data_IF_627288634648
#
_entry.id   IF_627288634648
#
_cell.length_a   1.000
_cell.length_b   1.000
_cell.length_c   1.000
_cell.angle_alpha   90.00
_cell.angle_beta   90.00
_cell.angle_gamma   90.00
#
_symmetry.space_group_name_H-M   'P 1'
#
loop_
_entity.id
_entity.type
_entity.pdbx_description
1 polymer ?
#
# COMPACT_ATOMS: atom_id res chain seq x y z
N UNK A 1 9.36 17.73 2.00
CA UNK A 1 10.44 18.60 0.32
C UNK A 1 11.21 18.71 1.76
N UNK A 2 11.71 19.09 3.14
CA UNK A 2 12.87 18.80 3.56
C UNK A 2 13.86 17.96 3.66
N UNK A 3 13.28 16.23 3.99
CA UNK A 3 13.76 15.34 3.48
C UNK A 3 14.85 15.43 2.49
N UNK A 4 13.84 15.55 1.31
CA UNK A 4 14.40 15.75 -0.54
C UNK A 4 15.44 16.65 -0.66
N UNK A 5 15.69 17.65 -0.16
CA UNK A 5 16.65 19.15 -0.02
C UNK A 5 17.98 18.79 0.21
N UNK A 6 17.96 17.52 1.40
CA UNK A 6 18.97 17.37 1.97
C UNK A 6 19.69 15.86 2.02
N UNK A 7 18.93 14.84 1.09
CA UNK A 7 19.27 13.97 1.37
C UNK A 7 19.49 13.30 -0.43
N UNK A 8 19.72 11.91 -0.87
CA UNK A 8 19.45 11.65 -2.40
C UNK A 8 17.90 11.40 -2.58
N UNK A 9 17.77 11.76 -3.55
CA UNK A 9 16.32 11.76 -4.24
C UNK A 9 15.84 10.33 -4.44
N UNK A 10 16.79 9.77 -4.89
CA UNK A 10 16.76 8.44 -4.99
C UNK A 10 16.41 7.34 -4.12
N UNK A 11 16.99 7.58 -2.82
CA UNK A 11 17.05 7.18 -1.54
C UNK A 11 15.28 7.66 -0.77
N UNK A 12 15.27 8.97 -1.06
CA UNK A 12 13.77 9.25 -0.77
C UNK A 12 12.97 8.79 -1.61
N UNK A 13 12.97 8.42 -2.88
CA UNK A 13 11.65 7.84 -3.79
C UNK A 13 11.84 6.30 -3.27
N UNK A 14 12.94 5.29 -2.95
CA UNK A 14 12.35 3.87 -2.58
C UNK A 14 11.80 4.04 -0.99
N UNK A 15 12.59 4.80 -0.14
CA UNK A 15 12.02 4.91 1.12
C UNK A 15 10.38 5.38 1.02
N UNK A 16 10.09 6.08 0.46
CA UNK A 16 8.44 6.41 0.11
C UNK A 16 7.71 5.01 0.68
N UNK A 17 7.83 4.46 -0.25
CA UNK A 17 7.46 2.51 -0.08
C UNK A 17 6.91 2.23 1.62
N UNK A 18 8.13 2.94 2.46
CA UNK A 18 7.80 2.87 3.99
C UNK A 18 6.37 3.13 4.00
N UNK A 19 5.37 4.02 3.31
CA UNK A 19 4.10 4.02 3.51
C UNK A 19 3.35 3.03 3.73
N UNK A 20 3.72 2.12 2.90
CA UNK A 20 2.85 0.28 2.83
C UNK A 20 3.29 0.34 4.81
N UNK A 21 4.33 0.27 5.09
CA UNK A 21 4.67 -0.33 6.48
C UNK A 21 3.71 0.22 7.48
N UNK A 22 3.61 1.98 7.52
CA UNK A 22 2.98 2.46 8.16
C UNK A 22 1.34 2.32 7.96
N UNK A 23 1.24 2.90 6.68
CA UNK A 23 -0.46 2.54 6.58
C UNK A 23 -1.22 0.93 6.82
N UNK A 24 0.08 -0.47 7.04
CA UNK A 24 -0.41 -1.56 7.66
C UNK A 24 -0.76 -1.33 9.13
N UNK A 25 0.90 -1.39 9.69
CA UNK A 25 0.53 -0.58 11.22
C UNK A 25 -0.21 -0.13 12.03
N UNK A 26 -0.82 1.10 11.14
CA UNK A 26 -1.69 1.53 11.60
C UNK A 26 -2.81 1.31 11.55
N UNK A 27 -3.38 1.18 10.67
CA UNK A 27 -4.77 -0.51 10.08
C UNK A 27 -4.60 -0.90 10.88
N UNK A 28 -3.59 -1.91 11.87
CA UNK A 28 -3.83 -3.13 12.64
C UNK A 28 -4.04 -2.64 13.78
N UNK A 29 -3.06 -0.91 14.39
CA UNK A 29 -3.33 -0.75 15.53
C UNK A 29 -4.55 0.03 15.89
N UNK A 30 -4.98 0.68 14.90
CA UNK A 30 -5.73 2.23 14.98
C UNK A 30 -7.34 1.42 15.09
N UNK A 31 -7.06 0.65 13.43
CA UNK A 31 -8.25 -0.12 12.89
C UNK A 31 -8.75 -1.38 13.50
N UNK A 32 -7.71 -2.23 14.03
CA UNK A 32 -7.56 -3.69 14.21
C UNK A 32 -8.43 -4.40 13.19
N UNK A 33 -7.94 -4.00 12.38
CA UNK A 33 -7.87 -5.13 10.49
C UNK A 33 -6.38 -6.00 10.48
N UNK A 34 -6.91 -7.10 10.23
CA UNK A 34 -5.87 -8.23 10.24
C UNK A 34 -5.05 -7.88 9.34
N UNK A 35 -3.89 -8.39 9.45
CA UNK A 35 -2.83 -8.34 8.24
C UNK A 35 -2.39 -9.84 8.25
N UNK A 36 -2.19 -10.37 6.82
CA UNK A 36 -2.13 -11.36 6.17
C UNK A 36 -0.61 -11.87 6.44
N UNK A 37 -0.36 -13.01 6.52
CA UNK A 37 1.45 -13.50 6.38
C UNK A 37 2.17 -12.97 5.60
N UNK A 38 1.64 -13.01 4.26
CA UNK A 38 2.33 -12.19 3.16
C UNK A 38 2.51 -11.06 3.14
N UNK A 39 1.85 -9.93 3.98
CA UNK A 39 2.18 -9.10 4.16
C UNK A 39 2.92 -8.61 5.61
N UNK A 40 2.73 -9.30 6.53
CA UNK A 40 3.81 -9.72 7.32
C UNK A 40 5.43 -9.34 7.02
N UNK A 41 5.27 -10.54 6.06
CA UNK A 41 6.51 -10.78 5.30
C UNK A 41 6.99 -9.61 4.42
N UNK A 42 6.14 -9.13 3.55
CA UNK A 42 6.71 -7.63 3.48
C UNK A 42 6.95 -6.33 3.99
N UNK A 43 6.09 -6.46 5.11
CA UNK A 43 6.99 -5.47 5.98
C UNK A 43 8.26 -5.31 6.36
N UNK A 44 8.51 -6.93 6.87
CA UNK A 44 9.73 -6.98 7.26
C UNK A 44 11.00 -7.04 6.05
N UNK A 45 10.53 -7.24 4.91
CA UNK A 45 11.46 -6.51 3.83
C UNK A 45 11.74 -5.28 3.38
N UNK A 46 10.55 -4.51 3.17
CA UNK A 46 10.24 -3.11 3.52
C UNK A 46 11.21 -2.46 4.42
N UNK A 47 10.88 -2.67 5.67
CA UNK A 47 11.67 -2.37 6.73
C UNK A 47 12.90 -2.55 6.79
N UNK A 48 14.00 -3.72 6.54
CA UNK A 48 14.90 -3.71 6.37
C UNK A 48 15.94 -3.19 5.46
N UNK A 49 14.74 -3.19 4.10
CA UNK A 49 15.39 -1.79 3.00
C UNK A 49 15.43 -0.65 3.21
N UNK A 50 14.48 0.01 4.15
CA UNK A 50 14.32 1.39 4.81
C UNK A 50 15.44 1.67 6.00
N UNK A 51 16.02 0.73 6.58
CA UNK A 51 16.79 1.02 7.60
C UNK A 51 18.62 1.12 6.69
N UNK A 52 18.28 0.30 5.42
CA UNK A 52 19.69 0.18 5.03
C UNK A 52 19.97 1.02 3.94
N UNK A 53 18.78 1.99 3.15
CA UNK A 53 18.52 3.55 3.03
C UNK A 53 18.74 4.46 3.54
N UNK A 54 18.36 4.35 4.83
CA UNK A 54 18.56 5.18 5.81
C UNK A 54 20.30 5.74 6.14
N UNK A 55 21.24 4.67 6.16
CA UNK A 55 22.42 5.05 6.26
C UNK A 55 23.07 5.17 4.73
N UNK A 56 23.39 6.54 5.10
CA UNK A 56 24.66 7.41 4.20
C UNK A 56 25.88 7.39 4.37
N UNK A 57 27.06 6.82 3.52
CA UNK A 57 28.25 7.18 3.54
C UNK A 57 29.38 5.98 3.45
N UNK A 58 29.84 5.85 2.63
CA UNK A 58 31.21 5.61 2.26
C UNK A 58 32.16 5.23 3.72
N UNK A 59 31.99 4.44 5.00
CA UNK A 59 32.62 4.37 5.92
C UNK A 59 31.85 4.35 6.87
N UNK A 60 31.18 5.05 7.46
CA UNK A 60 30.97 5.35 9.12
C UNK A 60 29.35 5.32 8.79
N UNK A 61 28.41 4.60 9.95
CA UNK A 61 26.97 4.41 9.86
C UNK A 61 26.57 6.01 10.29
N UNK A 62 26.48 6.78 9.15
CA UNK A 62 25.76 7.72 9.80
C UNK A 62 24.49 8.10 9.01
N UNK A 63 23.46 8.49 10.12
CA UNK A 63 22.30 8.20 9.91
C UNK A 63 21.28 9.50 8.80
N UNK A 64 21.38 9.41 7.85
CA UNK A 64 20.97 10.38 7.37
C UNK A 64 19.50 11.26 7.52
N UNK A 65 19.39 12.30 7.74
CA UNK A 65 18.53 13.60 8.58
C UNK A 65 17.55 13.25 8.08
N UNK A 66 17.71 13.36 6.47
CA UNK A 66 16.89 13.62 4.74
C UNK A 66 16.22 12.34 5.42
N UNK A 67 16.72 10.93 5.29
CA UNK A 67 15.74 10.25 5.78
C UNK A 67 14.85 9.72 6.68
N UNK A 68 15.15 10.52 7.82
CA UNK A 68 14.36 10.38 9.02
C UNK A 68 13.17 11.11 8.42
N UNK A 69 13.24 12.47 7.62
CA UNK A 69 12.14 13.53 7.59
C UNK A 69 11.41 12.81 6.19
N UNK A 70 11.65 12.29 5.40
CA UNK A 70 10.95 11.54 4.40
C UNK A 70 10.33 10.27 4.93
N UNK A 71 11.24 9.44 6.04
CA UNK A 71 9.88 8.61 6.94
C UNK A 71 8.88 8.78 8.07
N UNK A 72 9.40 10.07 8.91
CA UNK A 72 8.36 11.02 9.01
C UNK A 72 6.66 11.23 8.06
N UNK A 73 7.27 11.42 7.35
CA UNK A 73 6.14 12.04 5.96
C UNK A 73 5.38 10.95 5.43
N UNK A 74 5.85 9.11 5.67
CA UNK A 74 5.50 8.31 5.30
C UNK A 74 4.42 7.63 6.29
N UNK A 75 5.24 7.94 7.54
CA UNK A 75 3.97 7.57 8.62
C UNK A 75 3.07 8.51 8.69
N UNK A 76 2.55 10.21 8.46
CA UNK A 76 1.98 11.04 7.75
C UNK A 76 0.93 10.06 7.26
N UNK A 77 1.55 10.07 5.73
CA UNK A 77 0.64 9.63 4.61
C UNK A 77 0.33 8.36 4.91
N UNK A 78 0.95 7.44 5.92
CA UNK A 78 0.08 5.98 6.43
C UNK A 78 -0.69 6.31 7.40
N UNK A 79 -1.13 7.51 7.98
CA UNK A 79 -2.17 8.21 8.89
C UNK A 79 -3.25 8.29 7.30
N UNK A 80 -2.72 9.13 6.69
CA UNK A 80 -4.02 9.84 5.54
C UNK A 80 -4.41 9.28 5.11
N UNK A 81 -3.93 7.85 4.60
CA UNK A 81 -4.12 7.33 3.62
C UNK A 81 -5.66 5.98 4.29
N UNK A 82 -5.18 6.05 5.62
CA UNK A 82 -6.10 5.12 6.59
C UNK A 82 -7.72 5.68 6.86
N UNK A 83 -7.27 7.34 7.09
CA UNK A 83 -8.35 8.40 7.14
C UNK A 83 -9.26 8.79 5.90
N UNK A 84 -8.35 8.66 4.58
CA UNK A 84 -8.89 8.75 3.42
C UNK A 84 -10.42 7.58 3.04
N UNK A 85 -9.59 6.68 3.63
CA UNK A 85 -10.27 4.87 3.17
C UNK A 85 -11.79 4.92 4.00
N UNK A 86 -11.58 5.42 4.89
CA UNK A 86 -12.92 5.97 5.85
C UNK A 86 -13.94 6.27 5.15
N UNK A 87 -13.58 7.71 4.13
CA UNK A 87 -14.13 8.57 3.93
C UNK A 87 -14.50 8.66 2.51
N UNK A 88 -14.34 7.05 1.85
CA UNK A 88 -13.86 7.05 0.02
C UNK A 88 -14.92 6.40 -0.42
N UNK A 89 -16.44 6.49 0.09
CA UNK A 89 -17.60 6.23 -0.27
C UNK A 89 -18.16 7.62 -0.68
N UNK A 90 -17.34 8.62 0.35
CA UNK A 90 -17.91 10.09 0.28
C UNK A 90 -17.39 10.57 -1.51
N UNK A 91 -18.00 12.10 -1.96
CA UNK A 91 -17.50 12.28 -3.12
C UNK A 91 -16.00 12.95 -3.10
N UNK A 92 -15.60 12.26 -4.37
CA UNK A 92 -14.55 12.29 -5.00
C UNK A 92 -13.86 13.45 -4.67
N UNK A 93 -14.63 14.70 -5.26
CA UNK A 93 -14.09 16.03 -5.28
C UNK A 93 -14.62 16.84 -4.23
N UNK A 94 -15.12 16.52 -3.23
CA UNK A 94 -15.41 17.15 -1.69
C UNK A 94 -13.92 17.04 -1.10
N UNK A 95 -13.47 15.59 -0.83
CA UNK A 95 -12.45 14.89 -0.81
C UNK A 95 -11.25 15.47 -1.21
N UNK A 96 -10.63 15.86 -2.50
CA UNK A 96 -9.32 16.36 -3.00
C UNK A 96 -9.73 17.71 -2.58
N UNK A 97 -10.84 18.31 -2.68
CA UNK A 97 -10.94 19.89 -2.52
C UNK A 97 -10.38 20.33 -1.24
N UNK A 98 -11.12 19.56 0.16
CA UNK A 98 -10.78 19.72 1.25
C UNK A 98 -9.27 19.71 1.88
N UNK A 99 -8.52 18.31 1.03
CA UNK A 99 -7.41 17.95 0.74
C UNK A 99 -6.76 19.31 0.90
N UNK A 100 -7.00 19.97 -0.24
CA UNK A 100 -6.06 20.85 -1.11
C UNK A 100 -6.12 21.83 -0.03
N UNK A 101 -7.23 22.38 0.33
CA UNK A 101 -7.47 23.04 1.02
C UNK A 101 -6.34 23.60 2.12
N UNK A 102 -6.69 22.25 2.66
CA UNK A 102 -6.23 22.22 4.08
C UNK A 102 -4.58 22.13 4.23
N UNK A 103 -4.31 21.55 3.33
CA UNK A 103 -2.60 21.44 2.78
C UNK A 103 -1.89 22.54 2.43
N UNK A 104 -2.37 23.12 1.41
CA UNK A 104 -2.27 24.43 0.57
C UNK A 104 -2.44 25.47 1.91
N UNK A 105 -3.45 25.71 2.70
CA UNK A 105 -3.58 26.50 3.85
C UNK A 105 -2.43 26.35 4.36
N UNK A 106 -2.59 25.31 4.98
CA UNK A 106 -1.00 24.73 6.43
C UNK A 106 0.29 25.46 5.30
N UNK A 107 0.52 24.95 4.49
CA UNK A 107 1.65 25.37 3.86
C UNK A 107 2.46 26.52 3.48
N UNK A 108 0.76 27.20 3.32
CA UNK A 108 1.19 28.85 3.43
C UNK A 108 1.71 29.51 4.79
N UNK A 109 0.71 29.00 5.72
CA UNK A 109 0.98 29.33 7.15
C UNK A 109 2.58 29.23 7.24
N UNK A 110 3.16 27.57 7.26
CA UNK A 110 3.87 27.70 7.11
C UNK A 110 5.59 28.19 6.86
N UNK A 111 5.24 28.96 5.52
CA UNK A 111 5.86 29.78 4.51
C UNK A 111 5.88 31.01 5.36
N UNK A 112 4.72 31.81 5.52
CA UNK A 112 4.84 32.67 6.13
C UNK A 112 5.38 32.90 7.45
N UNK A 113 5.31 31.92 8.54
CA UNK A 113 6.11 32.13 9.93
C UNK A 113 7.43 31.81 9.45
N UNK A 114 8.17 30.86 8.47
CA UNK A 114 9.54 31.50 8.48
C UNK A 114 9.74 32.25 7.54
N UNK A 115 9.30 33.40 7.24
CA UNK A 115 9.59 34.41 6.61
C UNK A 115 9.94 33.96 4.91
N UNK A 116 9.27 33.15 4.55
CA UNK A 116 9.58 32.89 2.98
C UNK A 116 9.07 33.82 2.44
N UNK A 117 9.87 34.99 1.12
CA UNK A 117 9.75 35.07 0.47
C UNK A 117 9.11 34.97 -1.06
N UNK A 118 7.86 35.59 -1.24
CA UNK A 118 7.08 35.26 -2.55
C UNK A 118 8.28 35.61 -3.98
N UNK A 119 8.33 33.79 -4.56
CA UNK A 119 8.91 33.47 -5.63
C UNK A 119 8.64 34.16 -6.79
N UNK A 120 9.48 34.57 -7.77
CA UNK A 120 8.66 35.01 -9.05
C UNK A 120 7.85 34.93 -9.80
N UNK A 121 6.94 35.31 -10.05
CA UNK A 121 5.24 35.00 -10.80
C UNK A 121 5.57 33.75 -11.73
N UNK A 122 6.70 33.34 -12.50
CA UNK A 122 6.76 32.40 -13.40
C UNK A 122 7.03 30.78 -12.31
N UNK A 123 8.11 31.10 -11.36
CA UNK A 123 7.70 30.11 -10.11
C UNK A 123 6.10 29.78 -9.72
N UNK A 124 5.73 30.59 -9.31
CA UNK A 124 4.08 30.25 -8.72
C UNK A 124 3.37 29.72 -10.00
N UNK A 125 3.49 30.22 -11.00
CA UNK A 125 2.57 29.29 -12.06
C UNK A 125 3.30 27.73 -12.48
N UNK A 126 4.52 27.64 -12.36
CA UNK A 126 4.98 25.96 -12.64
C UNK A 126 4.80 25.76 -11.53
N UNK A 127 5.04 25.82 -10.04
CA UNK A 127 4.22 25.25 -8.95
C UNK A 127 2.96 24.78 -8.94
N UNK A 128 1.78 25.64 -9.85
CA UNK A 128 0.95 25.92 -9.05
C UNK A 128 0.00 24.77 -10.99
N UNK A 129 0.94 24.68 -12.00
CA UNK A 129 0.79 23.45 -12.81
C UNK A 129 1.02 22.28 -12.42
N UNK A 130 2.27 22.20 -11.75
CA UNK A 130 3.04 20.79 -11.07
C UNK A 130 2.07 20.27 -9.91
N UNK A 131 1.70 21.30 -9.17
CA UNK A 131 0.74 21.18 -7.72
C UNK A 131 -1.12 20.21 -8.49
N UNK A 132 -1.22 20.74 -9.43
CA UNK A 132 -2.60 20.32 -10.26
C UNK A 132 -2.30 19.06 -10.84
N UNK A 133 -1.59 18.92 -11.62
CA UNK A 133 -0.68 17.74 -12.54
C UNK A 133 -0.57 16.71 -11.18
N UNK A 134 0.92 16.87 -10.68
CA UNK A 134 1.14 15.92 -10.12
C UNK A 134 0.19 15.57 -8.10
N UNK A 135 -0.32 16.42 -8.00
CA UNK A 135 -0.89 16.36 -6.50
C UNK A 135 -2.42 16.34 -7.12
N UNK A 136 -3.37 17.47 -7.68
CA UNK A 136 -4.63 17.54 -7.56
C UNK A 136 -5.19 16.14 -8.26
N UNK A 137 -5.00 16.05 -9.72
CA UNK A 137 -5.49 15.43 -10.50
C UNK A 137 -4.47 13.86 -10.82
N UNK A 138 -3.92 13.49 -9.86
CA UNK A 138 -3.15 12.15 -9.32
C UNK A 138 -4.15 11.59 -8.08
N UNK A 139 -4.21 12.21 -7.26
CA UNK A 139 -4.92 12.38 -6.24
C UNK A 139 -6.54 11.91 -6.66
N UNK A 140 -7.35 12.85 -7.42
CA UNK A 140 -8.57 12.30 -7.81
C UNK A 140 -8.49 11.36 -8.10
N UNK A 141 -7.16 10.88 -9.82
CA UNK A 141 -7.26 9.56 -10.11
C UNK A 141 -7.33 8.22 -9.06
N UNK A 142 -6.88 8.67 -8.10
CA UNK A 142 -6.13 7.47 -7.32
C UNK A 142 -7.57 7.22 -6.64
N UNK A 143 -8.13 7.90 -5.79
CA UNK A 143 -9.27 7.59 -5.02
C UNK A 143 -10.38 6.91 -6.33
N UNK A 144 -10.43 7.68 -7.45
CA UNK A 144 -11.35 7.02 -8.09
C UNK A 144 -11.24 5.82 -8.79
N UNK A 145 -9.78 5.32 -8.94
CA UNK A 145 -9.33 4.11 -8.97
C UNK A 145 -9.61 3.28 -8.01
N UNK A 146 -9.27 3.51 -6.69
CA UNK A 146 -9.99 3.03 -5.48
C UNK A 146 -11.53 2.48 -5.31
N UNK A 147 -12.09 3.62 -5.77
CA UNK A 147 -13.33 3.17 -6.06
C UNK A 147 -13.87 2.25 -7.24
N UNK A 148 -13.47 2.55 -8.48
CA UNK A 148 -13.74 1.91 -9.92
C UNK A 148 -13.05 0.19 -9.35
N UNK A 149 -11.67 -0.07 -9.16
CA UNK A 149 -11.41 -0.72 -9.52
C UNK A 149 -11.05 -1.99 -7.70
N UNK A 150 -11.32 -0.88 -6.50
CA UNK A 150 -10.82 -1.26 -5.25
C UNK A 150 -10.05 -0.91 -5.05
N UNK A 151 -9.67 -0.63 -3.30
CA UNK A 151 -8.25 -0.36 -2.86
C UNK A 151 -7.57 -0.86 -3.34
N UNK A 152 -7.47 -2.64 -2.79
CA UNK A 152 -6.52 -3.93 -2.71
C UNK A 152 -5.84 -3.26 -4.41
N UNK A 153 -6.23 -3.65 -5.46
CA UNK A 153 -6.02 -3.18 -7.32
C UNK A 153 -4.53 -2.16 -7.49
N UNK A 154 -5.83 -0.73 -6.40
CA UNK A 154 -5.01 0.44 -6.72
C UNK A 154 -3.60 0.45 -6.24
N UNK A 155 -3.52 0.00 -4.92
CA UNK A 155 -2.47 0.20 -4.08
C UNK A 155 -1.00 -0.97 -4.43
N UNK A 156 -1.86 -1.79 -5.02
CA UNK A 156 -0.97 -2.62 -5.68
C UNK A 156 -0.06 -1.76 -7.52
N UNK A 157 -1.05 -1.15 -8.12
CA UNK A 157 -0.77 -0.33 -9.33
C UNK A 157 0.56 0.82 -9.19
N UNK A 158 -0.09 1.14 -7.24
CA UNK A 158 0.49 2.33 -7.02
C UNK A 158 2.21 1.89 -6.48
N UNK A 159 2.03 0.43 -6.44
CA UNK A 159 3.55 0.54 -5.12
C UNK A 159 4.45 0.37 -6.44
N UNK A 160 4.41 0.42 -8.10
CA UNK A 160 5.44 0.72 -8.59
C UNK A 160 5.56 1.98 -9.16
N UNK A 161 5.14 3.42 -8.55
CA UNK A 161 5.39 4.48 -8.50
C UNK A 161 6.80 4.73 -7.98
N UNK A 162 7.53 4.51 -6.74
CA UNK A 162 8.58 4.79 -6.22
C UNK A 162 9.50 4.07 -7.20
N UNK A 163 9.57 3.22 -7.78
CA UNK A 163 10.98 2.81 -8.87
C UNK A 163 10.81 3.47 -9.61
N UNK A 164 9.68 3.93 -10.32
CA UNK A 164 9.55 5.05 -11.28
C UNK A 164 10.50 6.20 -11.38
N UNK A 165 10.15 7.02 -10.09
CA UNK A 165 10.77 8.09 -9.27
C UNK A 165 12.15 7.55 -9.11
N UNK A 166 12.68 6.32 -8.81
CA UNK A 166 14.14 6.20 -7.99
C UNK A 166 15.12 6.10 -10.08
N UNK A 167 14.49 5.86 -10.88
CA UNK A 167 14.70 5.20 -12.32
C UNK A 167 15.17 6.56 -12.59
N UNK A 168 14.05 8.03 -12.56
CA UNK A 168 14.26 9.30 -12.78
C UNK A 168 15.03 9.96 -12.46
N UNK A 169 15.44 9.92 -10.78
CA UNK A 169 16.36 10.34 -10.19
C UNK A 169 17.72 9.85 -10.80
N UNK A 170 18.03 8.64 -11.27
CA UNK A 170 19.28 8.09 -11.71
C UNK A 170 19.29 9.31 -13.32
N UNK A 171 18.36 9.33 -14.28
CA UNK A 171 18.93 10.02 -15.13
C UNK A 171 18.71 11.49 -15.34
N UNK A 172 18.02 12.00 -14.28
CA UNK A 172 17.77 13.59 -14.25
C UNK A 172 19.08 14.25 -13.23
N UNK A 173 19.09 14.07 -12.15
CA UNK A 173 20.20 14.14 -11.10
C UNK A 173 21.82 13.58 -11.17
N UNK A 174 21.54 12.70 -11.93
CA UNK A 174 23.00 12.06 -12.83
C UNK A 174 23.47 11.01 -10.73
N UNK A 175 22.62 10.36 -10.13
CA UNK A 175 23.19 10.24 -8.90
C UNK A 175 23.51 8.74 -8.90
N UNK A 176 24.52 8.63 -8.07
CA UNK A 176 25.67 7.22 -8.37
C UNK A 176 24.90 6.22 -7.94
N UNK A 177 25.06 4.78 -8.28
CA UNK A 177 24.30 3.72 -7.39
C UNK A 177 25.78 2.88 -6.25
N UNK A 178 25.16 3.36 -5.16
CA UNK A 178 25.79 3.03 -3.86
C UNK A 178 25.34 1.50 -3.58
N UNK A 179 26.38 0.51 -3.34
CA UNK A 179 26.27 -1.23 -2.87
C UNK A 179 24.94 -1.24 -2.02
N UNK A 180 25.03 -0.10 -1.10
CA UNK A 180 24.39 -0.60 -0.02
C UNK A 180 22.60 0.09 -0.69
N UNK A 181 22.74 0.96 -1.96
CA UNK A 181 21.22 1.08 -1.90
C UNK A 181 20.91 0.00 -3.23
N UNK A 182 22.07 -0.75 -3.96
CA UNK A 182 21.16 -2.06 -4.95
C UNK A 182 20.70 -3.17 -4.08
N UNK A 183 21.57 -3.23 -2.72
CA UNK A 183 21.45 -3.78 -1.68
C UNK A 183 19.71 -3.51 -1.00
N UNK A 184 19.55 -2.48 -0.46
CA UNK A 184 18.23 -1.62 -0.11
C UNK A 184 16.57 -1.92 -1.57
N UNK A 185 17.73 -1.46 -2.78
CA UNK A 185 16.83 -1.55 -4.32
C UNK A 185 16.09 -3.02 -3.86
N UNK A 186 16.80 -4.38 -3.99
CA UNK A 186 16.77 -5.82 -3.86
C UNK A 186 15.95 -5.99 -2.94
N UNK A 187 16.05 -5.73 -1.72
CA UNK A 187 14.85 -6.00 -0.44
C UNK A 187 13.33 -5.42 -0.74
N UNK A 188 13.62 -4.18 -1.34
CA UNK A 188 12.20 -3.48 -1.24
C UNK A 188 11.95 -3.68 -2.79
N UNK A 189 12.17 -4.98 -3.86
CA UNK A 189 11.86 -5.35 -4.94
C UNK A 189 10.82 -6.76 -4.34
N UNK A 190 11.46 -7.31 -3.32
CA UNK A 190 11.29 -8.47 -2.86
C UNK A 190 9.93 -8.31 -1.82
N UNK A 191 9.98 -7.35 -1.05
CA UNK A 191 8.77 -6.82 -0.18
C UNK A 191 7.52 -6.37 -0.98
N UNK A 192 7.74 -5.50 -2.44
CA UNK A 192 6.57 -4.89 -3.45
C UNK A 192 6.38 -6.33 -3.67
N UNK A 193 6.83 -7.33 -4.11
CA UNK A 193 6.61 -8.56 -4.72
C UNK A 193 5.48 -8.91 -3.82
N UNK A 194 5.63 -8.98 -2.39
CA UNK A 194 4.77 -10.15 -1.23
C UNK A 194 3.48 -8.74 -1.20
N UNK A 195 3.82 -7.74 -1.10
CA UNK A 195 2.53 -6.63 -0.90
C UNK A 195 1.46 -7.09 -2.45
N UNK A 196 1.95 -6.57 -3.54
CA UNK A 196 1.48 -6.82 -4.90
C UNK A 196 0.81 -8.52 -4.81
N UNK A 197 1.19 -9.39 -4.24
CA UNK A 197 0.79 -10.60 -4.87
C UNK A 197 0.02 -10.86 -3.24
N UNK A 198 -0.45 -10.15 -2.27
CA UNK A 198 -1.08 -10.62 -1.13
C UNK A 198 -2.52 -9.51 -1.22
N UNK A 199 -2.21 -8.34 -2.14
CA UNK A 199 -3.42 -7.52 -2.62
C UNK A 199 -4.19 -8.00 -3.76
N UNK A 200 -3.27 -9.05 -4.69
CA UNK A 200 -4.55 -9.75 -5.92
C UNK A 200 -4.86 -11.24 -5.01
N UNK A 201 -4.72 -11.61 -4.07
CA UNK A 201 -4.94 -12.57 -3.67
C UNK A 201 -6.48 -12.50 -2.67
N UNK A 202 -7.82 -13.05 -3.07
CA UNK A 202 -8.92 -12.49 -2.19
C UNK A 202 -9.20 -13.78 -1.62
N UNK A 203 -8.93 -13.26 0.03
CA UNK A 203 -9.40 -14.30 0.78
C UNK A 203 -11.02 -13.92 0.98
N UNK A 204 -11.50 -15.78 1.12
CA UNK A 204 -13.63 -15.12 1.45
C UNK A 204 -14.00 -16.19 1.73
N UNK A 205 -14.48 -16.58 2.37
CA UNK A 205 -15.03 -17.07 3.40
C UNK A 205 -16.61 -17.47 2.67
N UNK A 206 -17.27 -18.94 2.22
CA UNK A 206 -18.93 -18.48 1.89
C UNK A 206 -19.39 -20.31 2.54
N UNK A 207 -20.67 -19.98 2.61
CA UNK A 207 -21.50 -21.22 3.70
C UNK A 207 -21.87 -22.43 1.93
N UNK A 208 -21.14 -23.81 2.35
CA UNK A 208 -21.62 -24.37 1.48
C UNK A 208 -22.56 -25.39 2.15
N UNK A 209 -23.65 -25.80 1.48
CA UNK A 209 -24.27 -26.52 1.63
C UNK A 209 -24.35 -27.79 0.95
N UNK A 210 -23.81 -28.88 1.68
CA UNK A 210 -24.11 -30.50 0.79
C UNK A 210 -25.45 -30.94 1.15
N UNK A 211 -26.09 -31.99 0.10
CA UNK A 211 -27.19 -32.90 0.27
C UNK A 211 -26.81 -34.33 0.25
N UNK A 212 -26.38 -34.88 1.07
CA UNK A 212 -25.72 -36.10 1.00
C UNK A 212 -27.46 -37.37 1.22
N UNK A 213 -27.82 -37.47 0.26
CA UNK A 213 -28.86 -39.08 0.11
C UNK A 213 -28.13 -40.23 0.16
N UNK A 214 -28.34 -40.91 1.53
CA UNK A 214 -28.03 -42.35 1.51
C UNK A 214 -29.22 -43.44 1.44
N UNK A 215 -28.99 -44.86 1.48
CA UNK A 215 -29.87 -45.48 1.55
C UNK A 215 -29.42 -46.58 2.94
N UNK A 216 -30.18 -47.10 3.85
CA UNK A 216 -29.62 -47.88 4.86
C UNK A 216 -30.77 -48.73 5.20
N UNK A 217 -31.05 -49.73 5.66
CA UNK A 217 -32.49 -50.44 6.33
C UNK A 217 -33.52 -50.36 5.44
N UNK A 218 -33.34 -50.41 3.93
CA UNK A 218 -34.64 -50.52 2.99
C UNK A 218 -35.30 -48.80 2.84
N UNK A 219 -34.67 -48.26 3.66
CA UNK A 219 -35.29 -46.20 3.80
C UNK A 219 -34.06 -45.23 3.08
N UNK A 220 -34.71 -44.70 2.16
CA UNK A 220 -33.65 -43.79 1.69
C UNK A 220 -33.52 -42.00 2.07
N UNK A 221 -33.10 -41.25 2.79
CA UNK A 221 -32.83 -40.47 3.37
C UNK A 221 -31.87 -39.45 2.84
N UNK A 222 -32.30 -38.10 3.01
CA UNK A 222 -31.11 -36.89 2.70
C UNK A 222 -30.67 -36.64 3.81
N UNK A 223 -29.31 -35.87 4.07
CA UNK A 223 -28.90 -35.33 5.34
C UNK A 223 -28.53 -34.13 4.62
N UNK A 224 -28.58 -32.91 5.28
CA UNK A 224 -28.12 -31.39 4.80
C UNK A 224 -27.10 -30.83 5.59
N UNK A 225 -25.46 -31.50 5.00
CA UNK A 225 -24.26 -30.91 5.86
C UNK A 225 -24.06 -29.65 5.53
N UNK A 226 -23.93 -28.22 6.30
CA UNK A 226 -23.74 -26.85 6.09
C UNK A 226 -22.39 -26.33 7.04
N UNK A 227 -21.14 -26.22 6.11
CA UNK A 227 -20.30 -26.11 6.53
C UNK A 227 -19.41 -24.70 6.05
N UNK A 228 -18.90 -23.96 7.03
CA UNK A 228 -18.12 -22.55 6.13
C UNK A 228 -16.66 -22.86 6.36
N UNK A 229 -16.27 -22.40 5.22
CA UNK A 229 -14.75 -22.75 5.09
C UNK A 229 -14.01 -20.86 4.06
N UNK A 230 -12.80 -20.88 4.31
CA UNK A 230 -12.12 -19.77 4.19
C UNK A 230 -10.92 -20.22 2.54
N UNK A 231 -10.86 -19.81 1.57
CA UNK A 231 -10.05 -19.87 0.08
C UNK A 231 -9.13 -18.64 -0.25
N UNK A 232 -7.97 -18.79 -0.61
CA UNK A 232 -7.64 -17.93 -1.42
C UNK A 232 -7.98 -17.84 -3.05
N UNK A 233 -8.42 -16.63 -3.73
CA UNK A 233 -8.65 -16.92 -5.03
C UNK A 233 -7.74 -15.55 -5.35
N UNK A 234 -7.02 -15.70 -6.78
CA UNK A 234 -6.28 -14.76 -7.22
C UNK A 234 -7.46 -14.04 -8.20
N UNK A 235 -7.45 -13.02 -8.19
CA UNK A 235 -8.57 -12.31 -8.84
C UNK A 235 -8.70 -12.24 -10.26
N UNK A 236 -8.06 -13.02 -10.44
CA UNK A 236 -8.48 -13.43 -12.09
C UNK A 236 -8.84 -14.52 -12.64
N UNK A 237 -9.63 -15.18 -11.44
CA UNK A 237 -10.56 -16.71 -11.98
C UNK A 237 -11.64 -16.37 -11.22
N UNK A 238 -12.40 -16.58 -12.09
CA UNK A 238 -14.00 -16.78 -11.70
C UNK A 238 -14.33 -18.27 -11.06
N UNK A 239 -13.49 -19.22 -11.51
CA UNK A 239 -13.89 -20.50 -11.61
C UNK A 239 -13.43 -21.28 -10.01
N UNK A 240 -14.81 -21.45 -9.60
CA UNK A 240 -14.70 -22.24 -8.35
C UNK A 240 -14.71 -23.78 -8.87
N UNK A 241 -13.53 -24.22 -8.61
CA UNK A 241 -13.11 -25.79 -8.69
C UNK A 241 -13.09 -26.57 -7.08
N UNK A 242 -13.86 -26.79 -6.07
CA UNK A 242 -13.53 -27.08 -4.77
C UNK A 242 -13.43 -28.65 -4.20
N UNK A 243 -12.13 -29.18 -4.47
CA UNK A 243 -11.42 -30.46 -3.68
C UNK A 243 -11.86 -30.23 -2.26
N UNK A 244 -12.95 -31.46 -2.11
CA UNK A 244 -13.59 -31.80 -0.83
C UNK A 244 -13.02 -32.68 -0.14
N UNK A 245 -12.31 -32.43 0.79
CA UNK A 245 -11.27 -34.08 1.47
C UNK A 245 -12.63 -35.14 1.89
N UNK A 246 -12.00 -36.02 1.46
CA UNK A 246 -13.02 -37.47 1.14
C UNK A 246 -13.37 -37.51 2.90
N UNK A 247 -12.39 -37.42 3.60
CA UNK A 247 -12.80 -37.66 4.76
C UNK A 247 -13.96 -37.19 5.52
N UNK A 248 -14.13 -35.58 5.46
CA UNK A 248 -14.81 -35.17 6.24
C UNK A 248 -16.75 -35.73 5.80
N UNK A 249 -16.55 -36.32 4.64
CA UNK A 249 -18.00 -37.19 4.24
C UNK A 249 -18.23 -38.22 4.43
N UNK A 250 -16.51 -38.95 5.26
CA UNK A 250 -16.94 -40.35 5.74
C UNK A 250 -17.28 -40.29 6.95
N UNK A 251 -16.79 -39.03 8.32
CA UNK A 251 -16.86 -39.30 9.36
C UNK A 251 -18.56 -38.88 9.47
N UNK A 252 -19.40 -38.37 9.04
CA UNK A 252 -20.66 -37.87 9.29
C UNK A 252 -21.80 -39.29 8.26
N UNK A 253 -21.45 -40.26 7.96
CA UNK A 253 -22.40 -41.52 7.78
C UNK A 253 -22.61 -42.18 8.78
N UNK A 254 -21.94 -42.01 9.98
CA UNK A 254 -22.08 -42.99 11.04
C UNK A 254 -23.17 -42.31 12.14
N UNK A 255 -23.95 -40.89 11.80
CA UNK A 255 -24.26 -40.62 13.15
C UNK A 255 -25.65 -40.50 12.48
#
# INVERSE_FOLDING_TARGET
>A
MFGISIGSSANASLLSNFEIVATTLIALLLFKENVSRRLWTAIGFITISSIILSFEGSGSFHFSLGSLFVLLATICWGMENNCTRKISDKSTYQIVTIKGLCCGTGSFIVAFVTGESLPHSKYILLATLLGFIAYGLSIFLYIRAQRDLGAAKTSAYYSVAPFVGTFLAFIINGEALSIAYLIGLFFMIIGTIFVVSDTLVKNHSHLHTHLITHTHDGSTHTHTITHEHSHDHFLSTNVHTHHHAHAILKENQHL
#
